data_IF_361585527568
#
_entry.id   IF_361585527568
#
_cell.length_a   1.000
_cell.length_b   1.000
_cell.length_c   1.000
_cell.angle_alpha   90.00
_cell.angle_beta   90.00
_cell.angle_gamma   90.00
#
_symmetry.space_group_name_H-M   'P 1'
#
loop_
_entity.id
_entity.type
_entity.pdbx_description
1 polymer ?
#
# COMPACT_ATOMS: atom_id res chain seq x y z
N UNK A 1 30.16 5.15 -14.77
CA UNK A 1 29.63 6.41 -15.38
C UNK A 1 28.51 6.46 -14.42
N UNK A 2 28.39 7.93 -13.22
CA UNK A 2 27.72 8.08 -12.45
C UNK A 2 26.44 8.37 -12.79
N UNK A 3 25.09 7.72 -11.90
CA UNK A 3 23.46 7.33 -12.32
C UNK A 3 23.09 9.18 -12.30
N UNK A 4 23.56 10.39 -12.68
CA UNK A 4 22.75 11.19 -12.38
C UNK A 4 23.03 12.02 -11.29
N UNK A 5 22.47 13.38 -10.75
CA UNK A 5 22.40 13.64 -9.56
C UNK A 5 21.35 12.84 -8.53
N UNK A 6 20.60 12.24 -9.23
CA UNK A 6 19.74 11.63 -8.16
C UNK A 6 20.53 10.32 -8.07
N UNK A 7 21.17 9.77 -8.51
CA UNK A 7 21.97 8.61 -8.17
C UNK A 7 23.20 8.90 -7.25
N UNK A 8 23.81 10.01 -7.46
CA UNK A 8 24.77 10.78 -6.33
C UNK A 8 24.16 10.95 -4.96
N UNK A 9 23.04 11.45 -4.88
CA UNK A 9 22.09 11.40 -3.32
C UNK A 9 21.81 10.33 -2.73
N UNK A 10 21.57 9.59 -4.10
CA UNK A 10 21.32 8.58 -3.12
C UNK A 10 22.56 7.40 -2.48
N UNK A 11 23.65 7.30 -3.22
CA UNK A 11 25.05 7.21 -2.85
C UNK A 11 25.55 7.87 -1.41
N UNK A 12 25.51 9.61 -1.59
CA UNK A 12 25.77 10.43 -0.36
C UNK A 12 25.22 9.57 0.88
N UNK A 13 23.65 9.77 1.12
CA UNK A 13 23.01 9.18 2.24
C UNK A 13 23.16 7.89 2.54
N UNK A 14 23.43 7.33 1.27
CA UNK A 14 24.19 5.65 1.54
C UNK A 14 25.70 5.60 2.44
N UNK A 15 26.12 6.67 2.13
CA UNK A 15 27.61 6.58 2.83
C UNK A 15 27.79 7.87 4.12
N UNK A 16 26.41 8.01 4.73
CA UNK A 16 26.59 8.40 5.64
C UNK A 16 27.08 7.88 6.72
N UNK A 17 28.32 8.67 7.49
CA UNK A 17 28.58 7.95 9.14
C UNK A 17 27.19 7.48 9.76
N UNK A 18 27.47 6.29 10.38
CA UNK A 18 26.44 5.43 10.92
C UNK A 18 26.06 6.42 12.48
N UNK A 19 26.29 7.79 12.80
CA UNK A 19 26.53 8.64 13.51
C UNK A 19 25.20 9.75 13.15
N UNK A 20 25.47 9.79 12.02
CA UNK A 20 24.28 10.98 11.17
C UNK A 20 23.22 9.67 10.52
N UNK A 21 23.16 8.43 10.31
CA UNK A 21 22.10 7.94 10.02
C UNK A 21 20.93 7.43 11.19
N UNK A 22 21.67 7.45 12.42
CA UNK A 22 20.92 7.04 13.90
C UNK A 22 19.79 8.10 13.67
N UNK A 23 19.71 9.17 13.60
CA UNK A 23 19.22 10.53 14.24
C UNK A 23 17.84 10.44 12.56
N UNK A 24 17.59 9.28 12.15
CA UNK A 24 16.98 9.57 10.88
C UNK A 24 15.35 8.32 10.85
N UNK A 25 15.52 6.96 11.64
CA UNK A 25 15.20 6.09 11.57
C UNK A 25 13.89 5.86 11.46
N UNK A 26 12.99 6.16 10.62
CA UNK A 26 11.37 5.93 10.39
C UNK A 26 10.81 4.67 10.47
N UNK A 27 10.24 3.92 11.07
CA UNK A 27 9.84 2.12 11.15
C UNK A 27 8.72 2.69 10.34
N UNK A 28 8.68 1.82 9.70
CA UNK A 28 7.71 1.48 8.50
C UNK A 28 7.03 0.06 8.59
N UNK A 29 5.71 0.40 9.35
CA UNK A 29 5.08 -0.96 9.71
C UNK A 29 3.44 -1.38 8.80
N UNK A 30 3.80 -2.27 8.30
CA UNK A 30 3.12 -2.92 7.19
C UNK A 30 2.44 -4.69 7.24
N UNK A 31 1.43 -5.05 7.18
CA UNK A 31 1.18 -6.36 7.09
C UNK A 31 0.60 -6.90 5.89
N UNK A 32 0.63 -7.80 5.64
CA UNK A 32 -0.29 -8.70 4.42
C UNK A 32 -1.55 -8.75 5.14
N UNK A 33 -2.57 -8.12 4.23
CA UNK A 33 -3.88 -8.22 4.21
C UNK A 33 -4.20 -9.73 4.41
N UNK A 34 -5.22 -9.97 5.74
CA UNK A 34 -5.78 -11.42 5.91
C UNK A 34 -7.42 -11.09 5.14
N UNK A 35 -7.94 -11.85 5.14
CA UNK A 35 -9.35 -12.23 5.74
C UNK A 35 -9.80 -12.15 6.89
N UNK A 36 -11.06 -11.11 7.25
CA UNK A 36 -11.49 -10.91 8.73
C UNK A 36 -13.23 -11.64 8.48
N UNK A 37 -13.64 -12.21 9.61
CA UNK A 37 -14.66 -12.77 9.63
C UNK A 37 -15.61 -11.31 9.61
N UNK A 38 -17.03 -11.36 8.66
CA UNK A 38 -18.10 -10.63 8.73
C UNK A 38 -19.29 -10.45 10.05
N UNK A 39 -18.72 -11.53 11.09
CA UNK A 39 -19.91 -11.80 11.70
C UNK A 39 -21.40 -11.75 11.49
N UNK A 40 -21.50 -12.26 10.49
CA UNK A 40 -23.16 -11.90 9.58
C UNK A 40 -23.27 -10.66 9.02
N UNK A 41 -22.56 -9.68 8.66
CA UNK A 41 -22.51 -9.10 8.08
C UNK A 41 -22.52 -7.72 8.80
N UNK A 42 -21.96 -7.58 9.79
CA UNK A 42 -22.01 -6.35 11.27
C UNK A 42 -21.02 -5.82 11.54
N UNK A 43 -20.06 -6.66 10.67
CA UNK A 43 -18.25 -6.11 10.83
C UNK A 43 -17.58 -5.83 9.28
N UNK A 44 -17.24 -4.81 8.79
CA UNK A 44 -16.42 -4.58 7.81
C UNK A 44 -14.98 -3.56 8.05
N UNK A 45 -13.74 -3.94 7.61
CA UNK A 45 -12.48 -3.23 8.08
C UNK A 45 -12.81 -2.37 6.85
N UNK A 46 -12.02 -1.27 6.67
CA UNK A 46 -11.79 -0.14 5.72
C UNK A 46 -10.32 0.24 6.18
N UNK A 47 -9.63 1.02 4.63
CA UNK A 47 -8.57 1.63 5.31
C UNK A 47 -7.45 0.83 5.80
N UNK A 48 -6.72 1.88 6.61
CA UNK A 48 -5.10 1.03 7.60
C UNK A 48 -6.11 -0.02 8.63
N UNK A 49 -6.96 0.08 9.01
CA UNK A 49 -7.62 -1.30 9.60
C UNK A 49 -7.61 -2.60 9.07
N UNK A 50 -8.03 -2.53 7.65
CA UNK A 50 -8.14 -3.44 6.43
C UNK A 50 -6.71 -4.29 5.70
N UNK A 51 -5.96 -2.74 5.68
CA UNK A 51 -4.69 -3.35 4.86
C UNK A 51 -3.70 -1.59 4.45
N UNK A 52 -3.21 -2.15 5.67
CA UNK A 52 -1.99 -0.93 6.05
C UNK A 52 -1.03 -0.93 5.35
N UNK A 53 -0.64 0.03 4.24
CA UNK A 53 -0.03 -0.07 3.37
C UNK A 53 1.31 1.40 3.84
N UNK A 54 2.54 0.82 3.66
CA UNK A 54 3.76 1.78 3.51
C UNK A 54 3.62 3.27 2.72
N UNK A 55 3.84 4.31 3.14
CA UNK A 55 3.45 5.92 2.73
C UNK A 55 3.97 6.11 1.70
N UNK A 56 5.30 4.79 0.84
CA UNK A 56 5.69 5.42 -0.80
C UNK A 56 4.90 5.77 -1.82
N UNK A 57 4.01 5.01 -2.48
CA UNK A 57 3.41 5.89 -3.25
C UNK A 57 1.90 6.06 -2.95
N UNK A 58 1.55 7.01 -1.66
CA UNK A 58 0.79 7.39 -1.33
C UNK A 58 -0.64 7.07 -1.41
N UNK A 59 -0.94 6.10 -1.83
CA UNK A 59 -2.37 5.44 -2.06
C UNK A 59 -3.27 5.03 -0.89
N UNK A 60 -2.65 5.32 0.18
CA UNK A 60 -3.57 4.96 1.95
C UNK A 60 -4.83 5.28 1.79
N UNK A 61 -4.82 6.79 1.27
CA UNK A 61 -6.38 7.56 1.67
C UNK A 61 -7.35 6.80 0.10
N UNK A 62 -6.66 6.97 -0.98
CA UNK A 62 -7.37 6.17 -2.65
C UNK A 62 -7.96 5.14 -1.76
N UNK A 63 -6.96 3.58 -1.49
CA UNK A 63 -7.62 2.40 -1.28
C UNK A 63 -8.95 2.94 0.17
N UNK A 64 -8.69 3.67 0.84
CA UNK A 64 -9.60 3.89 2.27
C UNK A 64 -10.92 4.70 1.39
N UNK A 65 -11.05 5.73 0.74
CA UNK A 65 -11.63 5.95 0.11
C UNK A 65 -12.75 4.69 -0.98
N UNK A 66 -11.67 4.06 -1.54
CA UNK A 66 -12.44 2.59 -2.67
C UNK A 66 -13.19 1.76 -1.54
N UNK A 67 -12.61 1.41 -0.47
CA UNK A 67 -13.46 0.85 0.62
C UNK A 67 -14.64 1.23 0.77
N UNK A 68 -14.94 2.53 1.82
CA UNK A 68 -16.17 3.15 1.68
C UNK A 68 -17.20 3.25 0.98
N UNK A 69 -16.68 3.44 -0.58
CA UNK A 69 -17.45 3.35 -1.70
C UNK A 69 -18.30 2.48 -1.99
N UNK A 70 -17.40 1.15 -1.86
CA UNK A 70 -18.39 -0.12 -2.37
C UNK A 70 -18.62 -1.03 -0.79
N UNK A 71 -18.12 -0.38 0.37
CA UNK A 71 -19.29 -0.45 1.73
C UNK A 71 -20.70 0.12 1.58
N UNK A 72 -20.59 1.80 1.07
CA UNK A 72 -21.91 2.53 0.90
C UNK A 72 -22.79 1.85 -0.34
N UNK A 73 -21.77 0.72 -1.19
CA UNK A 73 -22.90 0.43 -2.61
C UNK A 73 -23.84 -0.62 -1.90
N UNK A 74 -23.10 -1.71 -0.99
CA UNK A 74 -23.76 -2.65 -0.23
C UNK A 74 -24.42 -2.60 0.77
N UNK A 75 -24.59 -1.19 1.50
CA UNK A 75 -25.76 -0.89 2.24
C UNK A 75 -26.59 -0.06 1.49
N UNK A 76 -26.38 0.32 0.26
CA UNK A 76 -27.31 1.09 -0.64
C UNK A 76 -28.15 -0.45 -0.93
N UNK A 77 -27.94 -1.34 -1.42
CA UNK A 77 -28.39 -2.55 -2.07
C UNK A 77 -29.15 -3.19 -1.37
N UNK A 78 -28.76 -3.49 0.30
CA UNK A 78 -29.85 -3.94 1.50
C UNK A 78 -30.84 -3.04 1.66
N UNK A 79 -30.17 -1.70 1.51
CA UNK A 79 -32.23 -0.85 1.89
C UNK A 79 -32.42 -0.64 0.41
N UNK A 80 -32.32 -0.10 -0.39
CA UNK A 80 -33.28 -0.25 -1.30
C UNK A 80 -33.05 -1.36 -2.21
N UNK A 81 -32.71 -2.29 -2.30
CA UNK A 81 -33.25 -3.26 -3.54
C UNK A 81 -33.47 -4.82 -2.47
N UNK A 82 -33.89 -4.55 -1.08
CA UNK A 82 -33.92 -5.76 -0.07
C UNK A 82 -32.89 -6.29 -0.08
N UNK A 83 -31.46 -6.46 -0.66
CA UNK A 83 -30.54 -7.56 -0.18
C UNK A 83 -30.25 -8.06 0.90
N UNK A 84 -29.71 -9.15 1.10
CA UNK A 84 -29.42 -9.55 2.46
C UNK A 84 -28.08 -8.99 2.60
N UNK A 85 -27.96 -8.43 3.91
CA UNK A 85 -27.08 -7.40 5.06
C UNK A 85 -25.43 -8.19 4.86
N UNK A 86 -25.64 -9.77 4.74
CA UNK A 86 -24.70 -10.10 5.38
C UNK A 86 -23.69 -11.22 4.24
N UNK A 87 -24.92 -10.85 2.94
CA UNK A 87 -24.15 -11.09 1.72
C UNK A 87 -23.85 -9.70 1.25
N UNK A 88 -23.83 -8.85 1.35
CA UNK A 88 -23.62 -7.62 0.44
C UNK A 88 -22.38 -7.16 1.76
N UNK A 89 -22.35 -7.51 2.34
CA UNK A 89 -20.99 -6.76 3.47
C UNK A 89 -20.02 -8.39 3.14
N UNK A 90 -19.99 -9.33 3.27
CA UNK A 90 -19.28 -10.27 2.30
C UNK A 90 -18.45 -10.19 1.34
N UNK A 91 -19.23 -10.33 0.57
CA UNK A 91 -19.05 -9.63 -0.99
C UNK A 91 -18.16 -8.14 -0.90
N UNK A 92 -18.48 -7.16 -0.28
CA UNK A 92 -17.69 -5.92 0.48
C UNK A 92 -16.35 -6.33 0.46
N UNK A 93 -16.42 -7.17 1.88
CA UNK A 93 -14.97 -7.87 2.38
C UNK A 93 -14.50 -8.41 1.89
N UNK A 94 -14.82 -9.36 0.28
CA UNK A 94 -14.10 -10.17 -0.23
C UNK A 94 -13.28 -8.99 -1.58
N UNK A 95 -13.99 -8.12 -1.32
CA UNK A 95 -13.10 -7.41 -2.50
C UNK A 95 -12.26 -6.37 -1.94
N UNK A 96 -12.74 -5.78 -0.66
CA UNK A 96 -11.50 -4.99 -0.21
C UNK A 96 -10.33 -6.03 0.19
N UNK A 97 -10.65 -7.12 0.62
CA UNK A 97 -9.23 -8.17 1.09
C UNK A 97 -8.54 -8.49 -0.35
N UNK A 98 -9.24 -8.63 -1.52
CA UNK A 98 -8.40 -9.32 -2.75
C UNK A 98 -7.64 -8.06 -3.08
N UNK A 99 -8.39 -6.89 -3.04
CA UNK A 99 -7.19 -5.34 -3.77
C UNK A 99 -6.09 -5.08 -2.28
N UNK A 100 -6.32 -5.26 -1.06
CA UNK A 100 -5.95 -5.26 0.00
C UNK A 100 -4.35 -6.09 -0.27
N UNK A 101 -4.32 -7.25 -0.75
CA UNK A 101 -3.48 -8.62 -0.83
C UNK A 101 -2.65 -7.94 -2.02
N UNK A 102 -3.10 -7.67 -2.92
CA UNK A 102 -2.48 -7.04 -3.99
C UNK A 102 -1.87 -5.62 -3.82
N UNK A 103 -2.06 -4.51 -3.29
CA UNK A 103 -2.09 -3.63 -2.61
C UNK A 103 -0.93 -3.51 -1.61
N UNK A 104 -1.07 -4.23 -0.54
CA UNK A 104 -0.21 -4.04 0.37
C UNK A 104 1.49 -5.14 0.00
N UNK A 105 1.43 -5.77 -0.51
CA UNK A 105 2.25 -6.43 -0.93
C UNK A 105 3.28 -5.96 -2.48
N UNK A 106 3.24 -5.61 -2.98
CA UNK A 106 3.01 -4.19 -4.33
C UNK A 106 3.70 -3.15 -4.03
N UNK A 107 3.34 -2.91 -2.31
CA UNK A 107 4.04 -1.62 -1.76
C UNK A 107 5.19 -1.86 -1.18
N UNK A 108 5.19 -2.88 -0.24
CA UNK A 108 6.12 -3.42 0.87
C UNK A 108 7.31 -3.77 -0.32
N UNK A 109 6.82 -4.99 -1.13
CA UNK A 109 8.05 -5.19 -2.32
C UNK A 109 8.48 -3.81 -2.49
N UNK A 110 7.92 -3.21 -3.29
CA UNK A 110 8.28 -1.28 -3.75
C UNK A 110 8.98 -0.71 -2.81
N UNK A 111 8.96 -0.47 -1.73
CA UNK A 111 9.57 0.16 -0.22
C UNK A 111 11.00 -0.50 -0.07
N UNK A 112 10.87 -1.95 -0.30
CA UNK A 112 11.85 -3.25 0.19
C UNK A 112 13.09 -2.78 -0.94
N UNK A 113 12.64 -2.45 -2.65
CA UNK A 113 13.53 -2.18 -3.45
C UNK A 113 14.14 -0.57 -3.27
N UNK A 114 13.51 0.40 -2.87
CA UNK A 114 13.96 1.62 -2.92
C UNK A 114 15.05 1.84 -1.73
N UNK A 115 14.99 1.08 -0.51
CA UNK A 115 15.75 1.33 0.06
C UNK A 115 16.88 0.04 0.53
N UNK A 116 16.82 -1.00 -0.76
CA UNK A 116 18.07 -1.67 -1.11
C UNK A 116 18.85 -1.16 -2.04
N UNK A 117 19.92 -0.73 -1.80
CA UNK A 117 20.83 -0.05 -2.93
C UNK A 117 21.33 -0.79 -3.86
N UNK A 118 21.86 -2.02 -3.12
CA UNK A 118 21.75 -3.35 -5.02
C UNK A 118 20.57 -3.55 -5.74
N UNK A 119 19.54 -3.54 -5.08
CA UNK A 119 18.00 -3.77 -5.87
C UNK A 119 18.21 -2.42 -6.48
N UNK A 120 17.88 -1.14 -5.99
CA UNK A 120 17.70 0.11 -6.45
C UNK A 120 18.03 0.27 -7.93
N UNK A 121 19.25 -0.09 -7.75
CA UNK A 121 20.52 0.16 -9.00
C UNK A 121 20.18 -0.31 -10.17
N UNK A 122 19.43 -1.58 -10.02
CA UNK A 122 19.12 -2.36 -10.98
C UNK A 122 17.89 -2.31 -11.57
N UNK A 123 17.11 -0.66 -11.12
CA UNK A 123 15.44 -0.55 -11.38
C UNK A 123 15.80 0.41 -12.80
N UNK A 124 14.71 0.23 -14.08
CA UNK A 124 14.76 1.03 -14.94
C UNK A 124 15.04 2.58 -15.14
N UNK A 125 14.31 3.07 -14.02
CA UNK A 125 14.61 4.57 -13.42
C UNK A 125 15.87 4.45 -12.98
N UNK A 126 17.15 3.93 -12.92
CA UNK A 126 18.68 3.94 -12.83
C UNK A 126 19.64 4.00 -14.05
N UNK A 127 18.86 2.95 -14.93
CA UNK A 127 19.27 1.86 -16.04
C UNK A 127 18.95 3.38 -17.37
N UNK A 128 17.87 3.77 -17.37
CA UNK A 128 17.44 4.27 -18.38
C UNK A 128 17.09 5.46 -18.17
N UNK A 129 17.04 6.18 -17.24
CA UNK A 129 16.17 7.45 -16.56
C UNK A 129 14.54 7.28 -16.43
N UNK A 130 14.14 8.27 -16.23
CA UNK A 130 12.84 8.67 -16.28
C UNK A 130 11.91 8.35 -17.28
N UNK A 131 10.82 7.76 -17.77
CA UNK A 131 10.03 7.47 -18.15
C UNK A 131 9.68 8.68 -18.91
N UNK A 132 9.73 9.37 -20.68
CA UNK A 132 9.37 10.04 -21.33
C UNK A 132 7.60 10.16 -21.59
N UNK A 133 7.20 10.89 -20.48
CA UNK A 133 5.56 11.00 -20.66
C UNK A 133 5.51 12.22 -21.27
#
# INVERSE_FOLDING_TARGET
MHGGLFGDICKQVHDLPPEDAEHGQIRIASWPTKAWGSFGGRLVLCGGAAHPMPFLRGQGLNNAIADLAVFVDALRNVIKDGAGMGGEVEKCSSEIVERGIKGVNDFTLNCETVHNWETFRQSDLVLRGPMHV
#
